data_IF_819674463108
#
_entry.id   IF_819674463108
#
_cell.length_a   1.000
_cell.length_b   1.000
_cell.length_c   1.000
_cell.angle_alpha   90.00
_cell.angle_beta   90.00
_cell.angle_gamma   90.00
#
_symmetry.space_group_name_H-M   'P 1'
#
loop_
_entity.id
_entity.type
_entity.pdbx_description
1 polymer ?
#
# COMPACT_ATOMS: atom_id res chain seq x y z
N UNK A 1 0.04 -30.15 -15.74
CA UNK A 1 1.48 -29.52 -15.71
C UNK A 1 1.26 -28.30 -14.64
N UNK A 2 1.46 -29.08 -13.04
CA UNK A 2 2.28 -28.55 -12.00
C UNK A 2 3.05 -27.07 -12.31
N UNK A 3 3.01 -26.10 -12.15
CA UNK A 3 3.59 -24.71 -12.43
C UNK A 3 3.57 -23.85 -11.34
N UNK A 4 4.66 -23.66 -10.72
CA UNK A 4 4.53 -23.20 -9.75
C UNK A 4 4.91 -23.01 -8.49
N UNK A 5 5.92 -23.62 -7.94
CA UNK A 5 6.63 -23.21 -6.12
C UNK A 5 5.24 -21.93 -5.68
N UNK A 6 4.30 -22.39 -5.27
CA UNK A 6 3.63 -21.33 -4.19
C UNK A 6 4.26 -20.22 -3.45
N UNK A 7 4.79 -19.18 -3.47
CA UNK A 7 5.71 -18.16 -3.29
C UNK A 7 4.59 -18.20 -1.85
N UNK A 8 5.00 -18.04 -0.76
CA UNK A 8 4.12 -18.25 0.86
C UNK A 8 4.03 -16.74 0.34
N UNK A 9 2.24 -16.49 0.59
CA UNK A 9 2.61 -15.26 0.49
C UNK A 9 2.73 -14.29 1.25
N UNK A 10 3.44 -12.80 1.39
CA UNK A 10 4.07 -11.89 1.68
C UNK A 10 3.62 -11.77 3.11
N UNK A 11 3.61 -11.21 4.05
CA UNK A 11 3.19 -10.90 5.04
C UNK A 11 2.55 -9.18 5.08
N UNK A 12 3.50 -8.71 4.10
CA UNK A 12 3.34 -7.22 4.13
C UNK A 12 1.81 -7.29 2.91
N UNK A 13 1.36 -7.98 2.30
CA UNK A 13 -0.22 -7.93 1.94
C UNK A 13 -1.31 -7.87 2.94
N UNK A 14 -1.59 -7.03 3.39
CA UNK A 14 -2.65 -6.65 4.31
C UNK A 14 -4.39 -6.15 3.77
N UNK A 15 -4.05 -6.49 2.19
CA UNK A 15 -5.32 -6.15 1.60
C UNK A 15 -6.91 -6.85 1.76
N UNK A 16 -6.54 -8.06 2.54
CA UNK A 16 -7.55 -8.55 3.36
C UNK A 16 -8.41 -7.82 4.44
N UNK A 17 -7.29 -7.07 5.21
CA UNK A 17 -8.37 -6.29 6.26
C UNK A 17 -8.50 -4.95 5.55
N UNK A 18 -8.92 -4.86 4.13
CA UNK A 18 -9.07 -3.51 3.67
C UNK A 18 -10.58 -4.14 2.89
N UNK A 19 -10.45 -5.22 2.30
CA UNK A 19 -11.25 -6.01 1.16
C UNK A 19 -11.60 -7.41 1.55
N UNK A 20 -13.03 -7.66 1.34
CA UNK A 20 -13.29 -9.26 1.59
C UNK A 20 -14.61 -9.46 1.09
N UNK A 21 -15.18 -10.73 0.53
CA UNK A 21 -15.79 -11.33 -0.21
C UNK A 21 -16.73 -9.97 -0.89
N UNK A 22 -15.68 -9.55 -1.77
CA UNK A 22 -16.37 -8.31 -2.56
C UNK A 22 -17.53 -7.22 -2.64
N UNK A 23 -16.05 -6.83 -1.18
CA UNK A 23 -16.99 -5.31 -0.37
C UNK A 23 -15.56 -5.16 0.50
N UNK A 24 -16.11 -3.84 0.34
CA UNK A 24 -14.81 -3.15 1.62
C UNK A 24 -15.21 -3.50 3.06
N UNK A 25 -13.91 -3.77 3.60
CA UNK A 25 -14.19 -3.99 5.33
C UNK A 25 -15.01 -2.74 5.99
N UNK A 26 -15.62 -2.57 6.85
CA UNK A 26 -15.70 -1.49 8.32
C UNK A 26 -14.12 -0.39 7.66
N UNK A 27 -13.17 -1.18 8.41
CA UNK A 27 -11.60 -0.32 8.17
C UNK A 27 -11.72 0.40 7.14
N UNK A 28 -11.99 0.16 5.54
CA UNK A 28 -11.61 0.41 4.28
C UNK A 28 -12.88 1.80 4.33
N UNK A 29 -14.34 1.10 4.80
CA UNK A 29 -15.59 2.01 4.59
C UNK A 29 -15.50 3.08 5.10
N UNK A 30 -14.92 3.04 6.64
CA UNK A 30 -14.85 3.88 7.59
C UNK A 30 -13.59 5.49 7.09
N UNK A 31 -12.56 4.52 6.16
CA UNK A 31 -11.29 5.47 5.92
C UNK A 31 -12.48 6.00 4.84
N UNK A 32 -12.93 5.75 4.19
CA UNK A 32 -13.43 6.29 2.42
C UNK A 32 -14.67 7.23 3.12
N UNK A 33 -15.75 6.96 4.22
CA UNK A 33 -16.23 8.05 4.67
C UNK A 33 -15.88 9.35 5.23
N UNK A 34 -14.83 9.26 5.93
CA UNK A 34 -14.15 10.44 6.85
C UNK A 34 -13.50 11.34 5.69
N UNK A 35 -13.01 10.56 4.95
CA UNK A 35 -12.22 11.31 3.75
C UNK A 35 -13.23 12.06 2.85
N UNK A 36 -14.17 11.43 2.64
CA UNK A 36 -15.72 12.25 1.30
C UNK A 36 -16.31 13.03 2.59
N UNK A 37 -16.12 13.00 3.64
CA UNK A 37 -16.93 13.74 4.15
C UNK A 37 -15.79 15.12 4.44
N UNK A 38 -14.23 14.70 4.85
CA UNK A 38 -13.47 16.05 4.76
C UNK A 38 -13.46 16.49 3.63
N UNK A 39 -13.36 16.21 2.00
CA UNK A 39 -13.93 16.72 0.95
C UNK A 39 -15.06 17.58 0.63
N UNK A 40 -16.35 17.18 0.69
CA UNK A 40 -17.72 18.12 0.60
C UNK A 40 -17.81 19.27 1.77
N UNK A 41 -16.69 18.91 3.05
CA UNK A 41 -16.83 19.85 4.23
C UNK A 41 -16.40 21.00 3.59
N UNK A 42 -15.02 20.85 2.61
CA UNK A 42 -13.62 21.46 2.03
C UNK A 42 -14.13 22.48 1.26
N UNK A 43 -15.66 21.78 0.51
CA UNK A 43 -16.54 22.36 -0.52
C UNK A 43 -17.60 23.42 0.64
N UNK A 44 -17.57 23.54 1.62
CA UNK A 44 -18.68 23.80 1.92
C UNK A 44 -20.17 23.44 1.91
N UNK A 45 -20.07 22.19 1.76
CA UNK A 45 -21.17 21.52 1.74
C UNK A 45 -21.29 20.55 3.32
N UNK A 46 -22.30 21.30 4.08
CA UNK A 46 -21.86 20.08 5.36
C UNK A 46 -23.14 19.02 5.71
N UNK A 47 -23.92 18.97 4.85
CA UNK A 47 -25.07 17.90 4.54
C UNK A 47 -25.87 16.72 3.15
N UNK A 48 -26.00 16.49 3.17
CA UNK A 48 -26.35 16.02 1.57
C UNK A 48 -26.90 16.84 0.73
N UNK A 49 -26.47 16.80 -0.59
CA UNK A 49 -27.58 17.80 -1.31
C UNK A 49 -29.02 17.11 -1.33
N UNK A 50 -29.58 18.04 -1.72
CA UNK A 50 -31.41 17.72 -2.50
C UNK A 50 -31.32 17.76 -3.57
N UNK A 51 -32.05 16.42 -4.72
CA UNK A 51 -32.08 16.26 -6.22
C UNK A 51 -33.03 17.87 -6.63
N UNK A 52 -32.18 18.41 -7.09
CA UNK A 52 -33.29 19.75 -7.67
C UNK A 52 -33.82 20.01 -8.99
N UNK A 53 -35.10 20.57 -9.38
CA UNK A 53 -35.73 19.70 -10.21
C UNK A 53 -35.22 20.15 -11.58
N UNK A 54 -34.36 21.07 -11.69
CA UNK A 54 -33.26 21.05 -13.01
C UNK A 54 -32.18 19.77 -12.79
N UNK A 55 -32.27 18.73 -13.66
CA UNK A 55 -31.63 17.86 -13.92
C UNK A 55 -30.71 17.81 -14.96
N UNK A 56 -29.66 17.49 -14.67
CA UNK A 56 -28.13 17.27 -15.57
C UNK A 56 -27.65 16.04 -15.93
N UNK A 57 -27.36 15.35 -16.87
CA UNK A 57 -26.58 13.97 -17.11
C UNK A 57 -25.33 14.66 -17.43
N UNK A 58 -23.92 13.79 -17.48
CA UNK A 58 -22.37 13.79 -17.25
C UNK A 58 -21.63 12.53 -17.40
N UNK A 59 -21.06 12.88 -18.18
CA UNK A 59 -19.86 11.37 -18.40
C UNK A 59 -18.71 11.79 -17.85
N UNK A 60 -18.20 10.95 -17.36
CA UNK A 60 -16.53 10.89 -17.02
C UNK A 60 -15.65 9.82 -17.76
N UNK A 61 -14.49 10.45 -18.13
CA UNK A 61 -13.41 9.52 -18.99
C UNK A 61 -12.74 9.99 -18.55
N UNK A 62 -11.15 8.52 -19.15
CA UNK A 62 -9.98 8.92 -18.57
C UNK A 62 -9.56 9.43 -20.13
N UNK A 63 -8.57 10.33 -19.71
CA UNK A 63 -7.98 10.77 -21.07
C UNK A 63 -6.48 10.41 -21.24
N UNK A 64 -5.51 9.40 -20.58
CA UNK A 64 -4.95 8.31 -20.53
C UNK A 64 -5.36 7.37 -20.26
N UNK A 65 -4.21 6.16 -20.47
CA UNK A 65 -4.36 4.76 -19.59
C UNK A 65 -3.62 4.95 -18.42
N UNK A 66 -4.17 3.78 -17.71
CA UNK A 66 -3.87 3.36 -16.72
C UNK A 66 -4.92 2.43 -15.64
N UNK A 67 -4.57 2.21 -14.19
CA UNK A 67 -5.06 1.24 -13.81
C UNK A 67 -6.09 2.17 -12.72
N UNK A 68 -7.42 1.80 -12.84
CA UNK A 68 -8.78 2.89 -12.15
C UNK A 68 -8.37 2.38 -10.64
N UNK A 69 -8.73 3.29 -10.10
CA UNK A 69 -8.62 3.15 -8.39
C UNK A 69 -9.46 4.50 -7.69
N UNK A 70 -10.37 4.11 -6.98
CA UNK A 70 -11.03 5.31 -5.86
C UNK A 70 -12.61 5.57 -6.59
N UNK A 71 -13.42 4.07 -7.25
CA UNK A 71 -14.27 4.40 -7.65
C UNK A 71 -15.50 3.74 -6.35
N UNK A 72 -15.09 3.17 -5.85
CA UNK A 72 -15.26 2.73 -4.46
C UNK A 72 -15.80 3.97 -3.67
N UNK A 73 -14.88 4.87 -3.29
CA UNK A 73 -14.41 6.17 -2.81
C UNK A 73 -15.77 7.74 -3.13
N UNK A 74 -15.83 7.65 -4.60
CA UNK A 74 -16.59 7.82 -5.30
C UNK A 74 -17.97 7.69 -5.61
N UNK A 75 -18.10 6.14 -5.19
CA UNK A 75 -19.95 5.90 -5.43
C UNK A 75 -20.06 6.17 -3.71
N UNK A 76 -19.36 6.04 -3.20
CA UNK A 76 -20.05 6.39 -1.42
C UNK A 76 -19.76 7.98 -1.50
N UNK A 77 -19.57 8.70 -1.92
CA UNK A 77 -19.81 10.59 -2.28
C UNK A 77 -21.09 10.25 -3.00
N UNK A 78 -21.34 9.34 -4.19
CA UNK A 78 -22.84 9.00 -4.99
C UNK A 78 -23.87 9.06 -4.12
N UNK A 79 -23.94 7.74 -3.13
CA UNK A 79 -24.78 7.49 -2.90
C UNK A 79 -25.08 8.04 -1.07
N UNK A 80 -24.08 9.15 -0.47
CA UNK A 80 -24.64 9.65 0.72
C UNK A 80 -24.55 11.04 0.57
N UNK A 81 -24.38 11.67 -0.39
CA UNK A 81 -24.33 12.68 -0.79
C UNK A 81 -25.17 13.70 -2.16
N UNK A 82 -25.65 12.83 -2.54
CA UNK A 82 -26.68 12.77 -4.04
C UNK A 82 -27.55 12.16 -3.98
N UNK A 83 -28.61 12.19 -2.73
CA UNK A 83 -29.47 12.07 -2.66
C UNK A 83 -30.69 11.61 -3.91
N UNK A 84 -31.13 10.49 -4.52
CA UNK A 84 -31.73 10.91 -5.89
C UNK A 84 -31.11 10.62 -7.19
N UNK A 85 -30.05 10.83 -7.05
CA UNK A 85 -29.07 10.70 -8.27
C UNK A 85 -29.14 9.25 -8.58
N UNK A 86 -29.05 9.01 -10.42
CA UNK A 86 -28.77 7.62 -11.03
C UNK A 86 -27.39 7.85 -10.89
N UNK A 87 -26.31 6.33 -11.48
CA UNK A 87 -25.21 6.54 -11.95
C UNK A 87 -24.88 5.30 -12.22
N UNK A 88 -24.04 4.96 -13.02
CA UNK A 88 -23.55 3.60 -13.77
C UNK A 88 -22.14 3.68 -13.45
N UNK A 89 -21.58 2.57 -13.54
CA UNK A 89 -19.89 2.65 -13.32
C UNK A 89 -19.70 1.57 -14.78
N UNK A 90 -19.15 2.10 -15.40
CA UNK A 90 -18.87 1.06 -16.47
C UNK A 90 -17.27 -0.48 -16.69
N UNK A 91 -16.95 -0.14 -15.36
CA UNK A 91 -16.04 -0.86 -15.12
C UNK A 91 -15.94 -1.00 -13.50
N UNK A 92 -15.11 -1.48 -12.94
CA UNK A 92 -14.70 -1.37 -11.42
C UNK A 92 -13.24 -1.05 -10.88
N UNK A 93 -12.81 -0.92 -9.72
CA UNK A 93 -11.78 -0.41 -9.71
C UNK A 93 -10.64 -1.75 -9.29
N UNK A 94 -9.32 -1.43 -9.78
CA UNK A 94 -8.21 -2.16 -10.43
C UNK A 94 -8.32 -2.32 -11.49
N UNK A 95 -9.82 -1.96 -12.91
CA UNK A 95 -9.35 -2.14 -14.40
C UNK A 95 -8.53 -1.37 -14.67
N UNK A 96 -7.90 -2.52 -15.92
CA UNK A 96 -6.87 -1.77 -16.45
C UNK A 96 -7.94 -0.54 -17.84
N UNK A 97 -7.04 0.27 -17.80
CA UNK A 97 -8.34 1.10 -19.08
C UNK A 97 -7.15 1.95 -19.63
N UNK A 98 -8.01 2.23 -21.44
CA UNK A 98 -7.07 3.12 -22.02
C UNK A 98 -7.43 4.42 -22.19
N UNK A 99 -6.66 5.07 -22.76
CA UNK A 99 -7.65 6.81 -22.84
C UNK A 99 -8.57 6.99 -23.61
N UNK A 100 -9.68 7.44 -23.66
CA UNK A 100 -10.98 7.67 -23.70
C UNK A 100 -12.02 6.92 -23.36
N UNK A 101 -11.08 5.96 -22.32
CA UNK A 101 -12.62 5.22 -21.48
C UNK A 101 -13.49 5.69 -20.87
N UNK A 102 -15.15 6.00 -20.94
CA UNK A 102 -16.10 6.42 -20.49
C UNK A 102 -16.07 5.25 -18.99
N UNK A 103 -15.96 6.14 -18.17
CA UNK A 103 -16.39 5.13 -16.80
C UNK A 103 -16.89 4.78 -15.52
N UNK A 104 -17.90 6.76 -15.89
CA UNK A 104 -19.03 6.81 -14.99
C UNK A 104 -20.31 7.92 -16.31
N UNK A 105 -21.55 7.38 -15.47
CA UNK A 105 -22.36 8.20 -16.66
C UNK A 105 -23.33 8.39 -14.79
N UNK A 106 -23.61 9.77 -14.48
CA UNK A 106 -24.76 10.44 -13.82
C UNK A 106 -25.41 11.06 -14.09
N UNK A 107 -26.55 10.97 -13.84
CA UNK A 107 -27.86 12.12 -14.21
C UNK A 107 -28.62 12.26 -12.38
N UNK A 108 -28.14 13.15 -12.11
CA UNK A 108 -28.60 14.15 -10.69
C UNK A 108 -29.13 15.49 -10.83
N UNK A 109 -29.18 16.22 -9.90
CA UNK A 109 -29.50 17.89 -9.58
C UNK A 109 -28.75 18.48 -9.88
N UNK A 110 -28.76 19.56 -10.67
CA UNK A 110 -27.30 20.83 -11.87
C UNK A 110 -26.57 20.48 -10.73
N UNK A 111 -27.07 21.36 -9.12
CA UNK A 111 -25.92 21.68 -7.93
C UNK A 111 -25.63 20.33 -7.66
N UNK A 112 -26.14 19.15 -7.34
CA UNK A 112 -25.23 18.16 -6.96
C UNK A 112 -24.09 17.75 -7.99
N UNK A 113 -24.66 16.98 -9.10
CA UNK A 113 -23.41 16.99 -10.22
C UNK A 113 -22.51 18.02 -10.64
N UNK A 114 -22.47 19.69 -10.37
CA UNK A 114 -21.20 20.15 -10.46
C UNK A 114 -20.95 20.71 -8.83
N UNK A 115 -20.93 20.64 -7.76
CA UNK A 115 -20.33 20.14 -6.38
C UNK A 115 -19.76 19.47 -6.74
N UNK A 116 -19.84 17.80 -6.93
CA UNK A 116 -19.63 16.64 -6.53
C UNK A 116 -18.29 16.44 -7.76
N UNK A 117 -18.54 17.31 -8.58
CA UNK A 117 -17.59 17.43 -9.91
C UNK A 117 -15.75 16.71 -9.70
N UNK A 118 -15.56 18.31 -9.04
CA UNK A 118 -14.17 18.17 -8.52
C UNK A 118 -13.43 17.01 -7.40
N UNK A 119 -14.66 16.98 -7.29
CA UNK A 119 -14.61 15.80 -5.57
C UNK A 119 -14.38 14.31 -6.21
N UNK A 120 -14.94 13.93 -7.37
CA UNK A 120 -14.70 12.94 -7.81
C UNK A 120 -14.11 12.90 -8.85
N UNK A 121 -13.32 13.52 -9.67
CA UNK A 121 -12.47 13.54 -10.34
C UNK A 121 -10.87 13.60 -9.17
N UNK A 122 -11.26 14.41 -8.23
CA UNK A 122 -9.98 14.32 -7.32
C UNK A 122 -9.63 12.96 -7.10
N UNK A 123 -10.84 12.23 -6.24
CA UNK A 123 -10.83 10.79 -5.75
C UNK A 123 -10.06 9.87 -6.98
N UNK A 124 -11.06 9.87 -7.92
CA UNK A 124 -10.16 9.09 -8.95
C UNK A 124 -9.40 9.07 -9.70
N UNK A 125 -8.89 10.06 -9.64
CA UNK A 125 -7.40 10.97 -10.08
C UNK A 125 -6.66 10.33 -9.78
N UNK A 126 -6.31 10.91 -7.87
CA UNK A 126 -5.68 10.52 -7.33
C UNK A 126 -4.48 9.11 -7.14
N UNK A 127 -5.90 8.00 -6.99
CA UNK A 127 -5.99 6.87 -6.64
C UNK A 127 -5.75 5.94 -7.58
N UNK A 128 -6.28 6.34 -8.88
CA UNK A 128 -6.00 6.03 -10.41
C UNK A 128 -4.23 6.00 -10.60
N UNK A 129 -3.39 7.48 -10.12
CA UNK A 129 -2.32 7.79 -10.13
C UNK A 129 -1.25 6.76 -9.31
N UNK A 130 -1.54 6.72 -7.85
CA UNK A 130 -1.31 5.93 -7.31
C UNK A 130 -1.11 4.23 -7.90
N UNK A 131 -2.36 3.99 -8.55
CA UNK A 131 -2.63 2.18 -9.00
C UNK A 131 -1.96 1.93 -10.44
N UNK A 132 -1.76 2.79 -11.18
CA UNK A 132 -0.87 2.91 -12.19
C UNK A 132 0.78 3.44 -11.98
N UNK A 133 0.96 4.17 -11.30
CA UNK A 133 2.39 4.04 -11.26
C UNK A 133 2.78 2.96 -10.53
N UNK A 134 2.16 2.21 -8.96
CA UNK A 134 2.50 1.08 -8.50
C UNK A 134 2.49 -0.16 -9.74
N UNK A 135 1.64 -0.32 -10.82
CA UNK A 135 1.55 -1.35 -11.43
C UNK A 135 3.07 -1.04 -12.24
N UNK A 136 3.21 0.05 -12.71
CA UNK A 136 4.55 -0.23 -13.50
C UNK A 136 6.25 -0.19 -12.65
N UNK A 137 5.67 0.03 -11.00
CA UNK A 137 7.06 -0.49 -10.15
C UNK A 137 7.16 -1.53 -10.28
N UNK A 138 5.76 -2.69 -10.12
CA UNK A 138 5.76 -4.18 -9.82
C UNK A 138 6.03 -4.61 -11.19
N UNK A 139 5.57 -4.53 -12.64
CA UNK A 139 6.17 -5.10 -13.62
C UNK A 139 7.80 -4.67 -13.24
N UNK A 140 8.37 -3.94 -13.15
CA UNK A 140 9.92 -3.75 -13.22
C UNK A 140 10.44 -3.82 -12.14
N UNK A 141 10.27 -4.53 -11.16
CA UNK A 141 10.56 -5.38 -9.81
C UNK A 141 10.54 -7.18 -9.76
N UNK A 142 9.70 -7.41 -11.20
CA UNK A 142 8.72 -8.34 -10.77
C UNK A 142 10.56 -9.08 -10.91
N UNK A 143 10.42 -10.55 -10.24
CA UNK A 143 9.29 -11.44 -9.45
C UNK A 143 9.33 -10.99 -7.68
N UNK A 144 10.34 -9.74 -7.60
CA UNK A 144 10.25 -9.14 -6.27
C UNK A 144 8.82 -8.13 -6.26
N UNK A 145 8.46 -8.80 -4.81
CA UNK A 145 7.31 -7.39 -4.16
C UNK A 145 7.40 -6.27 -3.80
N UNK A 146 6.72 -5.22 -4.79
CA UNK A 146 6.38 -4.00 -4.31
C UNK A 146 5.94 -3.08 -3.14
N UNK A 147 6.68 -2.81 -1.81
CA UNK A 147 5.41 -2.64 -0.70
C UNK A 147 5.69 -0.76 -0.33
N UNK A 148 3.89 -0.34 -0.61
CA UNK A 148 3.47 1.31 0.40
C UNK A 148 4.18 1.19 1.67
N UNK A 149 4.25 2.05 2.00
CA UNK A 149 4.81 2.91 3.28
C UNK A 149 3.71 2.92 3.97
N UNK A 150 4.30 4.18 5.40
CA UNK A 150 3.15 4.71 6.36
C UNK A 150 3.17 6.10 6.01
N UNK A 151 4.25 6.55 4.62
CA UNK A 151 3.85 7.93 3.92
C UNK A 151 2.69 7.97 3.03
N UNK A 152 1.80 7.90 4.09
CA UNK A 152 0.60 8.52 2.73
C UNK A 152 0.03 9.61 3.00
N UNK A 153 -0.84 10.22 2.03
CA UNK A 153 -1.68 11.53 2.35
C UNK A 153 -3.19 10.82 2.83
N UNK A 154 -3.76 10.31 1.70
CA UNK A 154 -5.01 9.70 2.20
C UNK A 154 -5.16 8.39 3.13
N UNK A 155 -4.37 8.41 3.62
CA UNK A 155 -4.29 7.61 4.91
C UNK A 155 -4.35 5.52 4.17
N UNK A 156 -5.42 4.58 4.51
CA UNK A 156 -5.96 3.44 3.55
C UNK A 156 -6.01 3.15 2.24
N UNK A 157 -6.94 5.01 1.67
CA UNK A 157 -6.83 4.78 0.45
C UNK A 157 -5.70 5.01 -0.76
N UNK A 158 -4.96 6.01 -0.06
CA UNK A 158 -3.35 5.36 -0.46
C UNK A 158 -2.90 3.63 -0.93
N UNK A 159 -2.90 3.04 0.22
CA UNK A 159 -2.61 1.94 0.82
C UNK A 159 -3.53 0.67 -0.53
N UNK A 160 -4.50 1.21 -0.57
CA UNK A 160 -5.53 0.12 -1.61
C UNK A 160 -4.90 0.44 -2.62
N UNK A 161 -5.21 1.71 -3.25
CA UNK A 161 -4.63 2.16 -4.60
C UNK A 161 -3.09 1.23 -5.20
N UNK A 162 -2.29 1.21 -4.08
CA UNK A 162 -0.81 0.54 -4.30
C UNK A 162 -1.53 -1.09 -4.72
N UNK A 163 -2.84 -1.34 -3.54
CA UNK A 163 -3.06 -3.17 -3.83
C UNK A 163 -3.02 -3.06 -4.80
N UNK A 164 -4.25 -2.29 -5.35
CA UNK A 164 -5.05 -2.69 -6.80
C UNK A 164 -4.46 -2.61 -7.97
N UNK A 165 -2.70 -1.47 -7.88
CA UNK A 165 -1.83 -1.57 -8.64
C UNK A 165 -0.97 -3.03 -8.76
N UNK A 166 -1.08 -3.65 -7.94
CA UNK A 166 -0.54 -4.97 -7.83
C UNK A 166 0.73 -5.15 -6.53
N UNK A 167 1.13 -3.81 -6.03
CA UNK A 167 2.01 -3.97 -4.77
C UNK A 167 0.99 -4.25 -3.77
N UNK A 168 1.87 -4.22 -2.95
CA UNK A 168 1.46 -5.10 -1.29
C UNK A 168 1.92 -3.67 -0.02
N UNK A 169 0.44 -3.82 0.71
CA UNK A 169 -0.16 -2.86 1.64
C UNK A 169 1.05 -2.03 2.55
N UNK A 170 2.04 -3.25 2.86
CA UNK A 170 2.72 -3.30 4.29
C UNK A 170 2.15 -3.04 5.32
N UNK A 171 2.18 -3.32 6.50
CA UNK A 171 1.17 -2.82 7.68
C UNK A 171 0.59 -1.77 7.40
N UNK A 172 -0.90 -1.68 7.96
CA UNK A 172 -2.21 -0.54 7.69
C UNK A 172 -1.98 0.81 9.05
N UNK A 173 -1.61 -0.14 10.01
CA UNK A 173 -1.04 0.68 11.26
C UNK A 173 -0.19 0.46 12.40
N UNK A 174 0.55 1.20 13.48
CA UNK A 174 1.03 0.74 14.33
C UNK A 174 0.91 -0.66 14.99
N UNK A 175 -0.47 -0.65 14.91
CA UNK A 175 -0.97 -1.94 15.71
C UNK A 175 -0.90 -3.52 15.06
N UNK A 176 -1.14 -3.00 13.66
CA UNK A 176 -1.19 -4.09 12.88
C UNK A 176 0.00 -4.70 12.07
N UNK A 177 1.10 -4.42 12.72
CA UNK A 177 2.54 -5.25 12.57
C UNK A 177 3.62 -4.56 13.12
N UNK A 178 4.48 -4.75 14.01
CA UNK A 178 5.48 -4.83 15.22
C UNK A 178 6.38 -4.14 13.83
N UNK A 179 7.09 -3.19 14.42
CA UNK A 179 8.55 -2.63 13.31
C UNK A 179 9.43 -2.11 14.76
N UNK A 180 10.58 -2.73 14.65
CA UNK A 180 11.52 -1.83 15.56
C UNK A 180 12.64 -1.16 14.49
N UNK A 181 12.98 0.02 15.12
CA UNK A 181 13.27 1.17 14.04
C UNK A 181 14.38 1.49 14.95
N UNK A 182 15.44 2.07 13.88
CA UNK A 182 16.44 2.85 14.66
C UNK A 182 16.19 3.69 15.98
N UNK A 183 15.06 4.34 15.84
CA UNK A 183 14.61 4.82 17.25
C UNK A 183 14.52 3.88 18.32
N UNK A 184 13.47 2.62 17.85
CA UNK A 184 13.15 2.16 19.17
C UNK A 184 14.64 1.34 19.83
N UNK A 185 15.45 0.78 18.51
CA UNK A 185 16.28 0.16 19.29
C UNK A 185 17.55 1.26 19.73
N UNK A 186 17.44 2.34 19.88
CA UNK A 186 18.43 3.46 20.43
C UNK A 186 17.98 3.44 22.31
N UNK A 187 16.86 2.88 22.30
CA UNK A 187 16.18 3.22 23.46
C UNK A 187 16.04 1.82 24.04
N UNK A 188 16.39 0.30 23.78
CA UNK A 188 16.20 -0.35 23.93
C UNK A 188 17.89 -1.23 23.92
N UNK A 189 18.73 -0.60 23.23
CA UNK A 189 19.89 -1.26 23.07
C UNK A 189 20.56 -0.41 24.62
N UNK A 190 21.13 -0.64 25.62
CA UNK A 190 22.26 -0.21 26.38
C UNK A 190 23.32 0.45 25.68
N UNK A 191 23.48 1.68 26.56
CA UNK A 191 24.65 2.79 25.97
C UNK A 191 26.11 1.82 26.17
N UNK A 192 26.51 0.73 26.97
CA UNK A 192 27.46 0.17 26.75
C UNK A 192 27.15 -0.82 25.84
N UNK A 193 26.78 -1.19 25.15
CA UNK A 193 26.26 -2.84 24.60
C UNK A 193 26.83 -2.37 23.17
N UNK A 194 27.52 -3.32 22.28
CA UNK A 194 27.61 -2.77 20.97
C UNK A 194 26.11 -3.56 20.58
N UNK A 195 26.01 -2.87 18.80
CA UNK A 195 24.80 -3.18 18.25
C UNK A 195 24.46 -4.44 18.59
N UNK A 196 24.89 -5.57 17.83
CA UNK A 196 24.80 -6.79 16.91
C UNK A 196 24.57 -7.81 18.55
N UNK A 197 24.93 -7.77 19.14
CA UNK A 197 24.58 -8.11 20.83
C UNK A 197 23.07 -7.26 20.89
N UNK A 198 23.04 -5.90 20.69
CA UNK A 198 21.70 -5.41 21.56
C UNK A 198 20.64 -6.31 20.93
N UNK A 199 21.26 -5.96 19.73
CA UNK A 199 19.70 -6.97 18.31
C UNK A 199 19.70 -7.96 18.78
N UNK A 200 20.54 -9.09 18.84
CA UNK A 200 20.12 -10.08 19.96
C UNK A 200 19.51 -10.58 20.56
N UNK A 201 19.65 -9.80 22.24
CA UNK A 201 18.82 -9.37 23.49
C UNK A 201 17.54 -8.94 22.80
N UNK A 202 17.12 -7.74 22.01
CA UNK A 202 15.71 -7.32 21.72
C UNK A 202 15.33 -8.58 21.07
N UNK A 203 15.53 -8.95 20.39
CA UNK A 203 15.07 -10.21 19.45
C UNK A 203 14.89 -11.21 19.92
N UNK A 204 15.47 -11.74 21.50
CA UNK A 204 15.26 -12.68 22.30
C UNK A 204 14.01 -12.36 23.39
N UNK A 205 14.00 -10.97 23.85
CA UNK A 205 12.81 -10.27 24.36
C UNK A 205 11.52 -10.36 23.98
N UNK A 206 11.59 -10.47 22.53
CA UNK A 206 10.14 -10.07 22.09
C UNK A 206 9.54 -11.21 22.37
N UNK A 207 8.33 -10.47 22.88
CA UNK A 207 6.50 -11.00 23.18
C UNK A 207 6.35 -11.34 21.93
N UNK A 208 6.34 -12.85 21.05
CA UNK A 208 5.87 -13.42 20.22
C UNK A 208 4.02 -13.34 19.83
N UNK A 209 3.80 -13.14 21.16
CA UNK A 209 2.48 -13.26 20.52
C UNK A 209 1.10 -11.70 21.14
N UNK A 210 2.45 -10.67 20.76
CA UNK A 210 1.71 -9.29 20.35
C UNK A 210 2.81 -8.56 19.23
N UNK A 211 3.03 -9.69 18.53
CA UNK A 211 3.58 -8.78 17.01
C UNK A 211 2.68 -8.43 16.29
N UNK A 212 1.38 -8.72 16.65
CA UNK A 212 0.11 -8.28 15.10
C UNK A 212 0.74 -9.61 13.74
N UNK A 213 0.46 -9.01 13.14
CA UNK A 213 0.47 -9.53 11.93
C UNK A 213 1.53 -10.13 11.36
N UNK A 214 2.76 -9.70 11.75
CA UNK A 214 4.56 -9.86 11.38
C UNK A 214 5.18 -8.73 11.50
N UNK A 215 6.37 -9.09 12.06
CA UNK A 215 7.51 -8.28 13.04
C UNK A 215 8.55 -8.05 11.66
N UNK A 216 8.58 -6.47 11.53
CA UNK A 216 9.89 -6.38 10.96
C UNK A 216 11.33 -5.31 11.49
N UNK A 217 12.07 -5.36 11.59
CA UNK A 217 13.79 -5.40 12.02
C UNK A 217 14.10 -4.25 11.30
N UNK A 218 14.32 -3.51 11.57
CA UNK A 218 15.45 -2.53 10.70
C UNK A 218 16.67 -2.51 11.11
N UNK A 219 18.05 -2.91 9.88
CA UNK A 219 19.11 -3.40 9.97
C UNK A 219 20.13 -2.35 9.20
N UNK A 220 21.28 -1.68 9.64
CA UNK A 220 21.99 -1.31 8.72
C UNK A 220 23.36 -1.76 8.52
N UNK A 221 23.53 -2.87 8.85
CA UNK A 221 24.91 -3.71 8.84
C UNK A 221 24.58 -5.24 8.57
N UNK A 222 25.70 -5.95 7.99
CA UNK A 222 25.61 -7.57 7.90
C UNK A 222 25.54 -8.00 9.14
N UNK A 223 26.33 -7.43 9.74
CA UNK A 223 26.52 -8.31 11.50
C UNK A 223 25.09 -8.09 12.08
N UNK A 224 24.41 -7.06 12.17
CA UNK A 224 22.94 -7.05 12.70
C UNK A 224 22.28 -7.65 12.07
N UNK A 225 21.55 -7.98 10.48
CA UNK A 225 21.04 -9.19 9.97
C UNK A 225 21.39 -10.30 10.35
N UNK A 226 22.50 -10.93 10.60
CA UNK A 226 22.88 -12.11 11.02
C UNK A 226 22.87 -12.33 12.29
N UNK A 227 23.06 -11.06 12.86
CA UNK A 227 22.85 -11.72 14.76
C UNK A 227 21.26 -11.70 15.07
N UNK A 228 20.26 -10.90 13.97
CA UNK A 228 19.22 -10.96 14.09
C UNK A 228 17.95 -12.43 13.89
N UNK A 229 19.00 -12.87 12.26
CA UNK A 229 18.54 -13.76 11.89
C UNK A 229 18.44 -15.35 12.49
N UNK A 230 20.38 -15.36 13.29
CA UNK A 230 20.43 -16.29 14.11
C UNK A 230 19.89 -16.18 15.39
N UNK A 231 19.52 -15.46 16.24
CA UNK A 231 18.50 -15.21 17.52
C UNK A 231 16.95 -15.44 16.64
N UNK A 232 16.60 -15.12 16.02
CA UNK A 232 15.22 -15.83 15.65
C UNK A 232 15.18 -16.72 15.70
N UNK A 233 16.08 -17.75 14.91
CA UNK A 233 16.22 -18.94 14.07
C UNK A 233 16.08 -19.98 15.30
N UNK A 234 16.94 -19.55 16.67
CA UNK A 234 17.36 -20.55 17.51
C UNK A 234 15.58 -20.15 18.63
N UNK A 235 15.04 -19.10 18.71
CA UNK A 235 14.08 -19.05 19.31
C UNK A 235 12.93 -19.89 18.37
N UNK A 236 12.76 -20.04 16.83
CA UNK A 236 11.54 -20.36 16.46
C UNK A 236 11.70 -22.21 16.84
N UNK A 237 13.21 -22.63 16.76
CA UNK A 237 13.08 -24.08 16.53
C UNK A 237 12.92 -24.68 18.75
N UNK A 238 13.21 -23.49 19.29
CA UNK A 238 13.27 -23.68 20.99
C UNK A 238 11.14 -23.42 20.97
N UNK A 239 10.53 -22.68 20.35
CA UNK A 239 9.56 -22.64 20.98
C UNK A 239 8.30 -23.63 19.92
N UNK A 240 9.13 -24.39 19.28
CA UNK A 240 8.18 -24.87 17.96
C UNK A 240 7.09 -23.67 17.28
N UNK A 241 7.46 -22.64 16.41
CA UNK A 241 6.84 -21.80 16.09
C UNK A 241 7.51 -21.69 14.56
N UNK A 242 6.88 -21.35 13.24
CA UNK A 242 7.28 -20.98 12.22
C UNK A 242 7.08 -19.62 11.84
N UNK A 243 7.17 -18.66 12.46
CA UNK A 243 6.88 -17.44 12.40
C UNK A 243 8.65 -16.45 11.20
N UNK A 244 8.21 -15.53 10.50
CA UNK A 244 9.49 -15.40 9.62
C UNK A 244 9.67 -13.41 10.37
N UNK A 245 11.13 -13.63 10.16
CA UNK A 245 11.10 -12.52 10.88
C UNK A 245 11.55 -11.14 9.76
N UNK A 246 10.68 -9.78 9.18
CA UNK A 246 11.38 -9.34 8.41
C UNK A 246 12.31 -8.52 8.58
N UNK A 247 13.63 -8.63 8.22
CA UNK A 247 15.07 -8.25 7.82
C UNK A 247 14.65 -6.60 7.24
N UNK A 248 14.60 -5.61 7.51
CA UNK A 248 14.60 -4.79 7.00
C UNK A 248 15.97 -4.04 6.26
N UNK A 249 16.62 -4.50 5.92
CA UNK A 249 17.55 -3.28 5.14
C UNK A 249 17.95 -1.84 4.50
N UNK A 250 17.81 -1.48 5.61
CA UNK A 250 17.63 0.29 5.84
C UNK A 250 19.33 1.23 4.99
N UNK A 251 18.81 1.62 4.09
CA UNK A 251 20.04 2.60 3.11
C UNK A 251 21.06 2.07 3.32
N UNK A 252 20.72 0.34 3.16
CA UNK A 252 22.48 -0.38 1.96
C UNK A 252 22.27 -0.65 1.03
N UNK A 253 23.88 0.15 0.43
CA UNK A 253 23.69 -0.29 -0.75
C UNK A 253 23.45 -1.78 -1.49
N UNK A 254 23.47 -1.60 -2.68
CA UNK A 254 23.38 -2.99 -3.53
C UNK A 254 23.88 -4.19 -3.09
N UNK A 255 25.56 -3.81 -3.36
CA UNK A 255 26.37 -4.59 -2.75
C UNK A 255 26.37 -5.24 -1.60
N UNK A 256 25.97 -4.40 0.08
CA UNK A 256 26.13 -4.82 1.29
C UNK A 256 24.51 -5.85 1.51
N UNK A 257 24.02 -5.18 0.65
CA UNK A 257 22.67 -5.94 0.67
C UNK A 257 22.83 -7.40 -0.15
N UNK A 258 23.64 -7.48 -1.15
CA UNK A 258 23.97 -8.88 -1.44
C UNK A 258 24.71 -9.28 -0.80
N UNK A 259 25.52 -8.73 -0.53
CA UNK A 259 26.52 -9.55 1.05
C UNK A 259 25.42 -10.38 2.40
N UNK A 260 24.00 -10.03 2.77
CA UNK A 260 23.68 -10.06 3.75
C UNK A 260 22.99 -10.95 3.30
N UNK A 261 21.76 -10.94 1.88
CA UNK A 261 21.68 -12.22 1.15
C UNK A 261 22.13 -13.26 1.42
N UNK A 262 23.65 -13.12 1.06
CA UNK A 262 24.25 -14.63 0.32
C UNK A 262 24.92 -15.01 2.23
N UNK A 263 24.81 -14.45 3.04
CA UNK A 263 25.53 -14.50 4.36
C UNK A 263 24.53 -15.22 4.81
N UNK A 264 22.76 -14.78 4.82
CA UNK A 264 21.85 -15.70 5.24
C UNK A 264 21.49 -16.70 4.51
N UNK A 265 21.81 -17.03 3.44
CA UNK A 265 22.05 -17.99 2.25
C UNK A 265 22.45 -19.10 3.13
N UNK A 266 24.40 -19.30 3.59
CA UNK A 266 25.21 -20.13 3.52
C UNK A 266 25.08 -20.57 5.24
N UNK A 267 24.56 -19.92 5.90
CA UNK A 267 24.32 -19.91 7.20
C UNK A 267 22.34 -20.62 7.66
N UNK A 268 21.72 -21.10 6.07
CA UNK A 268 20.69 -21.64 5.47
C UNK A 268 19.19 -20.79 7.03
N UNK A 269 19.20 -19.12 7.12
CA UNK A 269 18.33 -19.05 7.50
C UNK A 269 17.31 -18.17 6.43
N UNK A 270 17.69 -18.69 5.41
CA UNK A 270 16.59 -18.23 4.35
C UNK A 270 15.48 -18.33 4.55
N UNK A 271 14.89 -19.69 4.97
CA UNK A 271 13.52 -20.12 5.09
C UNK A 271 12.56 -19.16 6.69
N UNK A 272 13.17 -18.38 7.26
CA UNK A 272 12.97 -18.24 8.94
C UNK A 272 12.94 -16.56 8.30
N UNK A 273 12.95 -16.38 7.48
CA UNK A 273 13.55 -14.49 7.43
C UNK A 273 12.71 -13.97 5.99
N UNK A 274 12.74 -12.45 6.68
CA UNK A 274 11.49 -11.74 4.39
C UNK A 274 12.97 -10.87 4.83
N UNK A 275 13.13 -10.61 3.97
CA UNK A 275 14.29 -9.61 3.13
C UNK A 275 13.60 -8.17 2.41
N UNK A 276 13.65 -7.20 3.25
CA UNK A 276 12.90 -6.27 2.58
C UNK A 276 14.04 -5.12 2.67
N UNK A 277 14.23 -4.53 0.92
CA UNK A 277 15.29 -3.85 1.07
C UNK A 277 14.11 -1.99 0.65
N UNK A 278 15.00 -1.11 1.62
CA UNK A 278 14.29 0.17 1.96
C UNK A 278 15.41 1.65 1.93
N UNK A 279 14.86 2.40 1.84
CA UNK A 279 15.81 3.90 1.90
C UNK A 279 16.07 3.74 0.74
N UNK A 280 15.74 5.25 0.19
CA UNK A 280 16.49 6.12 -1.68
C UNK A 280 16.19 5.13 -2.60
N UNK A 281 15.40 4.22 -2.86
CA UNK A 281 15.41 3.15 -3.86
C UNK A 281 14.48 3.66 -4.90
N UNK A 282 15.04 4.18 -5.98
CA UNK A 282 14.00 4.69 -7.08
C UNK A 282 13.68 3.61 -7.65
N UNK A 283 12.90 4.38 -9.23
CA UNK A 283 12.55 3.41 -9.74
C UNK A 283 13.10 3.24 -11.03
N UNK A 284 14.23 3.45 -11.15
CA UNK A 284 15.55 3.21 -11.76
C UNK A 284 16.60 2.09 -11.32
N UNK A 285 16.76 1.91 -10.20
CA UNK A 285 17.24 1.28 -8.95
C UNK A 285 16.54 -0.38 -9.09
N UNK A 286 15.17 -0.40 -9.70
CA UNK A 286 14.56 -1.31 -9.52
C UNK A 286 15.05 -2.64 -10.04
N UNK A 287 15.49 -2.83 -11.56
CA UNK A 287 16.10 -4.00 -12.27
C UNK A 287 17.24 -4.64 -11.33
N UNK A 288 18.41 -4.05 -10.90
CA UNK A 288 19.39 -4.39 -10.14
C UNK A 288 18.93 -4.87 -8.83
N UNK A 289 18.47 -4.68 -8.02
CA UNK A 289 17.26 -4.62 -6.55
C UNK A 289 16.53 -6.06 -6.62
N UNK A 290 16.07 -6.26 -8.01
CA UNK A 290 15.47 -7.67 -8.19
C UNK A 290 15.87 -8.92 -8.56
N UNK A 291 17.13 -8.77 -8.75
CA UNK A 291 18.57 -9.89 -9.05
C UNK A 291 19.29 -10.06 -7.57
N UNK A 292 18.85 -9.44 -6.23
CA UNK A 292 19.71 -9.36 -5.17
C UNK A 292 18.98 -10.80 -4.08
N UNK A 293 18.08 -10.95 -4.32
CA UNK A 293 17.33 -12.22 -3.84
C UNK A 293 16.38 -11.70 -2.37
N UNK A 294 16.44 -10.47 -2.64
CA UNK A 294 15.30 -9.82 -1.88
C UNK A 294 14.31 -10.10 -2.22
N UNK A 295 13.34 -9.98 -0.99
CA UNK A 295 11.91 -10.58 -1.32
C UNK A 295 10.93 -9.31 -1.40
N UNK A 296 11.09 -8.22 -0.31
CA UNK A 296 10.20 -6.83 -0.96
C UNK A 296 11.22 -5.89 -0.76
N UNK A 297 10.36 -5.06 -1.95
CA UNK A 297 11.06 -3.57 -2.27
C UNK A 297 9.80 -2.50 -1.53
N UNK A 298 10.45 -2.14 -0.32
CA UNK A 298 9.29 -0.62 0.23
C UNK A 298 10.06 0.46 -0.26
N UNK A 299 9.14 1.06 -0.90
CA UNK A 299 9.35 2.69 -1.63
C UNK A 299 8.25 3.82 -1.27
N UNK A 300 8.23 5.17 -0.92
CA UNK A 300 7.49 6.20 -0.84
C UNK A 300 6.93 6.19 -2.06
N UNK A 301 7.89 6.40 -3.17
CA UNK A 301 7.52 6.70 -4.60
C UNK A 301 6.93 5.67 -5.67
N UNK A 302 6.19 4.61 -4.69
CA UNK A 302 5.24 4.14 -5.37
C UNK A 302 4.05 5.01 -4.83
N UNK A 303 3.79 6.15 -4.35
CA UNK A 303 2.75 6.89 -4.01
C UNK A 303 2.56 8.29 -3.45
N UNK A 304 3.82 8.40 -2.90
CA UNK A 304 3.99 9.84 -2.47
C UNK A 304 4.55 10.30 -4.09
N UNK A 305 3.59 11.79 -4.07
CA UNK A 305 4.04 12.42 -4.96
C UNK A 305 3.62 12.39 -6.79
N UNK A 306 3.16 11.05 -6.98
CA UNK A 306 2.26 10.56 -8.57
C UNK A 306 1.75 11.50 -8.79
N UNK A 307 1.99 11.61 -10.03
CA UNK A 307 0.76 12.64 -10.61
C UNK A 307 -0.50 11.92 -10.66
N UNK A 308 -1.81 12.31 -10.90
CA UNK A 308 -2.98 12.18 -11.03
C UNK A 308 -2.73 11.39 -12.42
N UNK A 309 -4.06 10.36 -12.66
CA UNK A 309 -4.79 9.69 -13.74
C UNK A 309 -5.46 10.94 -14.39
N UNK A 310 -4.99 11.85 -15.32
CA UNK A 310 -6.36 12.72 -16.24
C UNK A 310 -7.83 12.02 -16.21
N UNK A 311 -8.47 12.19 -15.52
CA UNK A 311 -9.83 11.97 -15.63
C UNK A 311 -10.65 13.42 -15.87
N UNK A 312 -12.07 13.24 -16.66
CA UNK A 312 -12.63 14.60 -16.75
C UNK A 312 -14.36 14.75 -17.01
N UNK A 313 -14.80 15.24 -16.61
CA UNK A 313 -16.70 14.89 -16.62
C UNK A 313 -16.76 16.41 -17.29
N UNK A 314 -18.01 16.09 -18.11
CA UNK A 314 -18.94 16.52 -19.07
C UNK A 314 -20.18 16.38 -18.89
N UNK A 315 -21.06 17.41 -19.15
CA UNK A 315 -22.47 17.34 -18.60
C UNK A 315 -23.04 17.43 -20.13
N UNK A 316 -24.20 16.17 -20.70
CA UNK A 316 -24.52 16.33 -22.20
C UNK A 316 -25.51 17.91 -22.00
N UNK A 317 -24.95 18.68 -23.35
CA UNK A 317 -25.73 19.48 -24.07
C UNK A 317 -24.98 21.06 -23.51
N UNK A 318 -23.75 20.30 -23.41
CA UNK A 318 -22.89 21.62 -23.07
C UNK A 318 -21.97 21.90 -24.88
#
# INVERSE_FOLDING_TARGET
METGSSRQALPHDRSSELWVDHQATEKLSASIRRWVTTLMHDEGISNPLARDEETVKAKVWTKQAGTLAGLNAADHLLREWMPGAKWHWAVGDGAIVNAGKVILDIEGGREQVLTAERIILNLIGRLSGIATNTSLWQQKASPVGVASTRKVHWGLLDKWAVHLGGGLTHRLTRKDARMIKENDLSTMIHKDEKRPPGISRVVSELDLDSLGAFIVLEVRTIDEAVAAAETWAQRMEKEDRKDRLTIMLDNMDTEKANEVVLDLEARQFRELVIIEASGGITFEDLPVWSELGVDVISSSGLHCGTDALDVSMLFDGA
#
